data_IF_603785105846
#
_entry.id   IF_603785105846
#
_cell.length_a   1.000
_cell.length_b   1.000
_cell.length_c   1.000
_cell.angle_alpha   90.00
_cell.angle_beta   90.00
_cell.angle_gamma   90.00
#
_symmetry.space_group_name_H-M   'P 1'
#
loop_
_entity.id
_entity.type
_entity.pdbx_description
1 polymer ?
#
# COMPACT_ATOMS: atom_id res chain seq x y z
N UNK A 1 7.40 21.84 -2.78
CA UNK A 1 7.07 21.15 -1.27
C UNK A 1 6.32 21.05 -1.78
N UNK A 2 6.78 19.28 -1.61
CA UNK A 2 6.17 18.22 -1.83
C UNK A 2 5.50 17.96 -0.52
N UNK A 3 3.95 17.71 -0.44
CA UNK A 3 2.93 17.68 0.51
C UNK A 3 4.13 16.33 1.84
N UNK A 4 4.04 15.07 1.63
CA UNK A 4 4.75 14.13 2.43
C UNK A 4 5.87 14.90 3.20
N UNK A 5 6.45 15.95 3.08
CA UNK A 5 7.36 16.44 4.14
C UNK A 5 6.61 16.88 5.36
N UNK A 6 5.33 17.23 5.12
CA UNK A 6 4.84 18.09 6.53
C UNK A 6 3.81 17.12 6.92
N UNK A 7 3.66 15.66 6.59
CA UNK A 7 2.71 14.62 6.77
C UNK A 7 3.36 14.40 7.92
N UNK A 8 2.67 13.81 9.03
CA UNK A 8 2.67 13.65 10.41
C UNK A 8 3.09 11.76 10.16
N UNK A 9 4.60 11.52 10.33
CA UNK A 9 5.48 10.21 11.04
C UNK A 9 4.28 9.31 11.82
N UNK A 10 3.63 8.30 11.70
CA UNK A 10 2.76 8.32 13.40
C UNK A 10 4.15 7.58 14.51
N UNK A 11 4.84 7.34 13.92
CA UNK A 11 6.08 6.68 14.70
C UNK A 11 7.71 7.10 14.16
N UNK A 12 8.57 8.07 14.97
CA UNK A 12 9.63 8.61 14.48
C UNK A 12 10.58 7.90 15.96
N UNK A 13 9.94 7.02 16.87
CA UNK A 13 10.96 6.42 17.33
C UNK A 13 9.71 4.94 18.10
N UNK A 14 10.87 3.91 18.42
CA UNK A 14 10.39 2.54 19.07
C UNK A 14 10.70 2.75 20.82
N UNK A 15 10.27 2.94 21.63
CA UNK A 15 10.25 3.90 22.86
C UNK A 15 10.64 2.48 24.17
N UNK A 16 10.48 1.48 23.71
CA UNK A 16 10.17 0.69 24.74
C UNK A 16 11.86 0.12 25.15
N UNK A 17 12.42 0.59 26.33
CA UNK A 17 13.59 -0.03 26.55
C UNK A 17 13.85 -1.41 27.40
N UNK A 18 12.86 -2.30 26.85
CA UNK A 18 13.07 -3.81 27.41
C UNK A 18 13.59 -3.91 25.82
N UNK A 19 14.74 -4.92 25.65
CA UNK A 19 15.02 -5.18 24.31
C UNK A 19 14.17 -6.19 23.53
N UNK A 20 13.64 -7.07 24.28
CA UNK A 20 11.93 -8.04 23.63
C UNK A 20 11.13 -7.21 22.91
N UNK A 21 10.63 -6.56 23.54
CA UNK A 21 9.32 -5.64 23.50
C UNK A 21 10.49 -4.42 22.45
N UNK A 22 10.86 -4.49 22.43
CA UNK A 22 11.87 -3.11 21.20
C UNK A 22 11.86 -4.02 19.67
N UNK A 23 12.08 -5.18 20.18
CA UNK A 23 12.50 -6.11 18.60
C UNK A 23 10.92 -6.77 18.01
N UNK A 24 9.79 -7.17 19.31
CA UNK A 24 8.54 -6.91 18.49
C UNK A 24 7.75 -6.05 18.09
N UNK A 25 8.35 -4.51 18.24
CA UNK A 25 7.81 -3.37 17.94
C UNK A 25 8.49 -3.02 16.36
N UNK A 26 10.00 -3.55 16.09
CA UNK A 26 10.99 -2.92 15.13
C UNK A 26 10.03 -3.66 13.67
N UNK A 27 9.66 -3.02 12.59
CA UNK A 27 9.92 -3.85 11.38
C UNK A 27 10.84 -5.00 11.42
N UNK A 28 10.71 -6.18 11.14
CA UNK A 28 11.74 -7.50 11.42
C UNK A 28 11.97 -7.74 10.03
N UNK A 29 12.03 -7.31 9.07
CA UNK A 29 12.62 -7.73 7.63
C UNK A 29 11.71 -6.38 6.60
N UNK A 30 12.50 -6.23 6.00
CA UNK A 30 11.70 -5.16 4.57
C UNK A 30 12.53 -6.46 3.13
N UNK A 31 12.13 -7.37 2.92
CA UNK A 31 12.13 -7.78 1.89
C UNK A 31 11.41 -7.02 0.19
N UNK A 32 12.11 -6.43 -0.19
CA UNK A 32 11.87 -5.76 -1.43
C UNK A 32 12.07 -6.51 -3.21
N UNK A 33 11.31 -6.33 -3.69
CA UNK A 33 11.55 -6.99 -5.12
C UNK A 33 10.81 -6.01 -6.29
N UNK A 34 11.69 -5.46 -7.25
CA UNK A 34 11.23 -4.42 -7.87
C UNK A 34 11.27 -5.18 -9.19
N UNK A 35 9.60 -5.69 -9.88
CA UNK A 35 9.64 -5.92 -10.71
C UNK A 35 8.42 -5.10 -11.56
N UNK A 36 8.89 -4.55 -12.53
CA UNK A 36 7.94 -3.71 -13.28
C UNK A 36 7.87 -2.23 -12.46
N UNK A 37 6.61 -2.14 -12.27
CA UNK A 37 5.97 -0.76 -12.06
C UNK A 37 5.82 -0.45 -10.15
N UNK A 38 5.86 -1.87 -9.71
CA UNK A 38 5.34 -2.21 -8.44
C UNK A 38 6.69 -2.71 -7.52
N UNK A 39 6.23 -2.31 -6.67
CA UNK A 39 7.23 -2.07 -5.28
C UNK A 39 6.41 -3.02 -4.15
N UNK A 40 7.16 -4.43 -4.10
CA UNK A 40 6.57 -4.93 -3.30
C UNK A 40 7.50 -5.36 -1.46
N UNK A 41 6.64 -5.32 -0.68
CA UNK A 41 7.49 -5.37 0.86
C UNK A 41 7.02 -6.11 1.30
N UNK A 42 7.48 -7.24 2.22
CA UNK A 42 6.90 -8.08 3.29
C UNK A 42 7.46 -7.40 4.96
N UNK A 43 6.82 -7.30 5.48
CA UNK A 43 6.44 -6.96 7.01
C UNK A 43 5.66 -8.08 7.82
N UNK A 44 6.35 -8.29 8.84
CA UNK A 44 6.10 -9.45 9.71
C UNK A 44 5.20 -10.69 8.89
N UNK A 45 5.25 -10.65 7.86
CA UNK A 45 4.50 -11.53 7.08
C UNK A 45 3.12 -11.41 6.69
N UNK A 46 3.39 -10.11 6.53
CA UNK A 46 2.36 -8.92 5.76
C UNK A 46 2.36 -8.53 4.76
N UNK A 47 2.32 -9.29 3.19
CA UNK A 47 2.80 -8.81 2.04
C UNK A 47 1.91 -7.37 1.60
N UNK A 48 3.14 -6.54 1.81
CA UNK A 48 2.65 -4.99 1.24
C UNK A 48 3.30 -4.92 -0.75
N UNK A 49 1.47 -4.70 -1.11
CA UNK A 49 2.35 -3.96 -2.70
C UNK A 49 1.87 -2.73 -2.59
N UNK A 50 3.02 -1.93 -3.08
CA UNK A 50 2.33 -0.28 -3.05
C UNK A 50 3.06 -0.44 -4.82
N UNK A 51 1.81 -0.01 -5.13
CA UNK A 51 1.34 0.52 -6.63
C UNK A 51 1.06 1.51 -6.84
N UNK A 52 1.90 2.24 -8.05
CA UNK A 52 1.20 3.63 -8.12
C UNK A 52 1.09 3.58 -9.89
N UNK A 53 -0.59 3.77 -10.03
CA UNK A 53 -1.27 3.76 -11.52
C UNK A 53 -1.24 5.42 -12.39
N UNK A 54 -0.62 5.42 -13.47
CA UNK A 54 -0.67 6.81 -13.84
C UNK A 54 -2.30 6.52 -14.26
N UNK A 55 -3.38 8.13 -14.05
CA UNK A 55 -4.12 8.32 -14.81
C UNK A 55 -4.14 7.66 -16.76
N UNK A 56 -5.76 7.12 -16.71
CA UNK A 56 -6.04 6.63 -17.63
C UNK A 56 -5.14 5.29 -18.13
N UNK A 57 -4.35 4.65 -17.11
CA UNK A 57 -3.22 3.45 -18.06
C UNK A 57 -3.90 2.61 -17.18
N UNK A 58 -4.16 1.31 -17.82
CA UNK A 58 -4.63 -0.09 -17.18
C UNK A 58 -4.02 -0.91 -16.85
N UNK A 59 -2.48 -1.26 -16.80
CA UNK A 59 -1.49 -1.91 -16.52
C UNK A 59 -1.61 -2.63 -15.03
N UNK A 60 -1.33 -0.88 -14.24
CA UNK A 60 -1.43 -1.64 -12.94
C UNK A 60 -2.71 -2.06 -12.25
N UNK A 61 -4.28 -1.69 -12.85
CA UNK A 61 -5.11 -2.15 -12.76
C UNK A 61 -5.32 -3.67 -12.83
N UNK A 62 -5.03 -4.30 -13.93
CA UNK A 62 -4.91 -5.52 -14.40
C UNK A 62 -4.11 -6.31 -14.15
N UNK A 63 -3.09 -5.71 -13.54
CA UNK A 63 -1.95 -6.63 -12.41
C UNK A 63 -2.34 -6.62 -11.22
N UNK A 64 -2.70 -6.12 -10.24
CA UNK A 64 -3.21 -5.96 -9.04
C UNK A 64 -4.80 -7.02 -9.10
N UNK A 65 -5.76 -6.75 -9.99
CA UNK A 65 -6.72 -7.63 -10.17
C UNK A 65 -6.62 -8.83 -10.17
N UNK A 66 -5.68 -9.03 -11.03
CA UNK A 66 -5.25 -10.83 -11.37
C UNK A 66 -3.80 -11.23 -10.35
N UNK A 67 -3.83 -10.78 -9.37
CA UNK A 67 -2.87 -10.85 -8.10
C UNK A 67 -3.74 -12.43 -7.82
N UNK A 68 -3.18 -13.69 -7.47
CA UNK A 68 -3.87 -14.14 -6.63
C UNK A 68 -3.37 -13.76 -5.49
N UNK A 69 -4.46 -13.48 -4.52
CA UNK A 69 -4.28 -12.63 -2.98
C UNK A 69 -3.76 -13.89 -2.20
N UNK A 70 -2.33 -13.54 -1.83
CA UNK A 70 -1.37 -14.29 -0.50
C UNK A 70 -2.80 -13.95 0.51
N UNK A 71 -2.14 -14.83 1.45
CA UNK A 71 -2.78 -14.87 2.77
C UNK A 71 -2.01 -13.63 3.73
N UNK A 72 -2.66 -12.73 4.14
CA UNK A 72 -2.29 -11.46 4.76
C UNK A 72 -1.80 -10.30 3.71
N UNK A 73 -2.43 -9.81 2.75
CA UNK A 73 -1.59 -9.03 1.47
C UNK A 73 -2.42 -7.75 1.85
N UNK A 74 -1.43 -6.64 1.69
CA UNK A 74 -2.26 -5.44 1.75
C UNK A 74 -2.15 -4.57 0.14
N UNK A 75 -3.14 -4.33 -0.24
CA UNK A 75 -2.56 -3.91 -1.77
C UNK A 75 -2.33 -1.94 -1.39
N UNK A 76 -1.52 -1.67 -1.52
CA UNK A 76 -1.68 -0.01 -1.23
C UNK A 76 -0.60 1.16 -2.31
N UNK A 77 -1.25 2.60 -1.91
CA UNK A 77 -1.24 3.90 -2.68
C UNK A 77 -1.94 4.27 -3.74
N UNK A 78 -1.83 5.10 -4.83
CA UNK A 78 -2.78 5.73 -5.56
C UNK A 78 -2.69 4.90 -6.54
N UNK A 79 -3.74 4.48 -7.19
CA UNK A 79 -4.80 3.76 -8.23
C UNK A 79 -5.53 5.12 -9.16
N UNK A 80 -5.09 6.24 -8.59
CA UNK A 80 -6.10 7.33 -9.56
C UNK A 80 -7.67 6.68 -9.81
N UNK A 81 -8.26 6.05 -8.91
CA UNK A 81 -9.23 5.22 -9.33
C UNK A 81 -10.72 6.11 -8.14
N UNK A 82 -11.42 6.26 -8.96
CA UNK A 82 -12.68 6.76 -7.78
C UNK A 82 -14.14 6.28 -7.58
N UNK A 83 -13.96 5.54 -6.46
CA UNK A 83 -15.60 5.17 -5.73
C UNK A 83 -16.13 5.58 -3.99
N UNK A 84 -17.49 5.53 -4.20
CA UNK A 84 -17.40 5.85 -2.74
C UNK A 84 -16.88 5.73 -1.56
N UNK A 85 -16.43 3.87 -1.72
CA UNK A 85 -15.56 3.47 -0.45
C UNK A 85 -14.55 4.44 -0.35
N UNK A 86 -13.82 5.04 -1.68
CA UNK A 86 -12.57 5.55 -1.28
C UNK A 86 -12.61 6.87 -0.85
N UNK A 87 -13.61 7.56 -1.53
CA UNK A 87 -13.76 8.70 -0.92
C UNK A 87 -15.14 8.97 -1.14
N UNK A 88 -16.20 9.25 0.17
CA UNK A 88 -17.35 9.41 0.39
C UNK A 88 -18.01 10.69 -0.67
N UNK A 89 -18.98 10.42 -1.18
CA UNK A 89 -19.72 11.10 -2.61
C UNK A 89 -19.33 11.28 -3.69
N UNK A 90 -17.90 10.77 -4.57
CA UNK A 90 -17.33 11.10 -5.45
C UNK A 90 -18.36 9.60 -6.50
N UNK A 91 -18.03 10.52 -7.67
CA UNK A 91 -18.93 9.80 -8.85
C UNK A 91 -17.96 8.83 -8.94
N UNK A 92 -18.37 7.66 -9.03
CA UNK A 92 -17.69 5.93 -9.24
C UNK A 92 -17.19 6.39 -10.65
N UNK A 93 -15.58 5.98 -10.60
CA UNK A 93 -14.86 6.37 -12.21
C UNK A 93 -13.48 5.95 -12.25
N UNK A 94 -12.75 5.31 -13.46
CA UNK A 94 -11.51 4.94 -13.56
C UNK A 94 -11.30 4.08 -12.93
N UNK A 95 -12.42 3.05 -13.21
CA UNK A 95 -12.47 1.49 -12.67
C UNK A 95 -12.01 1.31 -11.26
N UNK A 96 -12.83 2.24 -10.34
CA UNK A 96 -13.07 2.21 -8.79
C UNK A 96 -14.18 1.22 -8.16
N UNK A 97 -15.91 1.02 -9.26
CA UNK A 97 -15.92 -0.05 -9.12
C UNK A 97 -15.05 -1.58 -8.92
N UNK A 98 -14.76 -1.68 -10.25
CA UNK A 98 -13.81 -3.13 -10.27
C UNK A 98 -12.86 -3.37 -9.06
N UNK A 99 -12.36 -2.56 -8.43
CA UNK A 99 -11.22 -2.45 -7.00
C UNK A 99 -11.78 -2.60 -6.01
N UNK A 100 -13.37 -1.99 -5.35
CA UNK A 100 -14.29 -2.02 -4.73
C UNK A 100 -15.07 -3.43 -4.54
N UNK A 101 -15.06 -4.35 -5.88
CA UNK A 101 -15.36 -5.65 -5.70
C UNK A 101 -14.64 -6.68 -5.00
#
# INVERSE_FOLDING_TARGET
>A
NHPAFNCYAPTDAWPSKDPKQRELERPRVIIYTRKGAGLKINVNSILILNAYRTLNTLEVINYVMHLTPLAKCLVSRDFNSRHDMFEPGITTALRGQELAD
#
